data_IF_643352731871
#
_entry.id   IF_643352731871
#
_cell.length_a   1.000
_cell.length_b   1.000
_cell.length_c   1.000
_cell.angle_alpha   90.00
_cell.angle_beta   90.00
_cell.angle_gamma   90.00
#
_symmetry.space_group_name_H-M   'P 1'
#
loop_
_entity.id
_entity.type
_entity.pdbx_description
1 polymer ?
#
# COMPACT_ATOMS: atom_id res chain seq x y z
N UNK A 1 21.48 -3.52 -6.83
CA UNK A 1 20.32 -4.45 -6.75
C UNK A 1 18.97 -4.32 -7.27
N UNK A 2 18.34 -4.90 -8.44
CA UNK A 2 17.07 -4.20 -8.95
C UNK A 2 15.77 -4.92 -7.44
N UNK A 3 15.31 -3.58 -7.28
CA UNK A 3 14.43 -3.30 -5.72
C UNK A 3 13.00 -4.30 -5.97
N UNK A 4 12.60 -5.33 -6.05
CA UNK A 4 11.79 -6.33 -6.08
C UNK A 4 10.18 -5.15 -5.95
N UNK A 5 8.99 -5.44 -6.59
CA UNK A 5 7.84 -4.75 -6.55
C UNK A 5 7.21 -4.85 -4.83
N UNK A 6 7.51 -6.20 -4.39
CA UNK A 6 7.46 -6.57 -3.09
C UNK A 6 8.01 -5.92 -1.92
N UNK A 7 9.45 -5.76 -2.48
CA UNK A 7 10.50 -4.84 -1.50
C UNK A 7 10.48 -3.71 -1.52
N UNK A 8 9.77 -2.89 -2.24
CA UNK A 8 9.71 -1.37 -2.37
C UNK A 8 8.31 -0.97 -2.11
N UNK A 9 7.28 -1.92 -1.94
CA UNK A 9 6.14 -1.76 -1.51
C UNK A 9 5.76 -2.05 0.41
N UNK A 10 6.34 -3.18 0.60
CA UNK A 10 7.22 -3.30 1.98
C UNK A 10 7.57 -2.76 2.80
N UNK A 11 9.06 -1.67 1.93
CA UNK A 11 9.75 -0.35 2.82
C UNK A 11 8.60 0.83 2.67
N UNK A 12 7.63 0.93 1.67
CA UNK A 12 7.09 1.83 1.50
C UNK A 12 5.67 1.72 3.00
N UNK A 13 5.26 0.90 3.29
CA UNK A 13 4.36 0.57 4.47
C UNK A 13 5.17 0.44 5.92
N UNK A 14 6.61 -0.35 5.65
CA UNK A 14 7.79 0.30 7.03
C UNK A 14 7.59 1.83 6.86
N UNK A 15 8.46 2.02 6.17
CA UNK A 15 8.38 3.69 6.28
C UNK A 15 7.04 4.80 6.58
N UNK A 16 6.12 4.56 6.11
CA UNK A 16 5.11 5.37 6.35
C UNK A 16 3.75 4.96 6.77
N UNK A 17 3.12 4.03 6.86
CA UNK A 17 2.19 3.18 7.19
C UNK A 17 2.58 2.11 8.53
N UNK A 18 3.76 2.65 9.35
CA UNK A 18 3.62 1.71 10.52
C UNK A 18 2.68 2.60 11.87
N UNK A 19 2.61 1.60 13.26
CA UNK A 19 1.50 2.04 13.66
C UNK A 19 2.06 3.40 14.50
N UNK A 20 3.47 4.00 14.16
CA UNK A 20 3.97 5.29 15.18
C UNK A 20 3.49 6.30 14.12
N UNK A 21 3.32 6.08 12.86
CA UNK A 21 3.07 7.18 12.16
C UNK A 21 1.47 7.54 11.01
N UNK A 22 1.02 6.07 11.09
CA UNK A 22 0.09 6.04 10.38
C UNK A 22 -1.56 6.86 11.25
N UNK A 23 -1.34 6.65 12.38
CA UNK A 23 -2.18 7.51 13.20
C UNK A 23 -2.01 8.75 13.18
N UNK A 24 -1.07 10.23 12.28
CA UNK A 24 -1.20 10.80 12.05
C UNK A 24 -1.66 11.40 10.65
N UNK A 25 -2.39 10.97 9.67
CA UNK A 25 -3.27 11.13 8.42
C UNK A 25 -3.96 9.87 7.98
N UNK A 26 -4.19 8.48 9.01
CA UNK A 26 -5.52 6.96 8.77
C UNK A 26 -6.76 8.32 8.28
N UNK A 27 -7.35 9.16 9.19
CA UNK A 27 -8.56 9.61 9.04
C UNK A 27 -8.26 11.19 8.29
N UNK A 28 -7.51 11.80 8.21
CA UNK A 28 -7.77 13.29 7.50
C UNK A 28 -6.93 13.37 5.80
N UNK A 29 -5.59 12.44 5.79
CA UNK A 29 -5.40 12.79 4.73
C UNK A 29 -4.51 11.22 3.74
N UNK A 30 -4.79 10.16 4.13
CA UNK A 30 -4.68 8.68 3.97
C UNK A 30 -5.18 8.99 2.04
N UNK A 31 -5.93 9.56 1.44
CA UNK A 31 -6.02 10.21 0.17
C UNK A 31 -4.99 10.32 -0.23
N UNK A 32 -4.42 11.16 -0.01
CA UNK A 32 -3.15 12.12 -0.43
C UNK A 32 -1.56 10.97 0.04
N UNK A 33 -1.58 10.71 1.20
CA UNK A 33 -0.40 9.63 0.91
C UNK A 33 -0.45 8.59 0.20
N UNK A 34 -1.68 8.42 -0.20
CA UNK A 34 -1.49 6.87 -1.25
C UNK A 34 -1.60 7.26 -2.65
N UNK A 35 -1.75 8.38 -3.04
CA UNK A 35 -1.06 9.41 -4.09
C UNK A 35 0.17 9.24 -4.18
N UNK A 36 0.71 10.17 -2.79
CA UNK A 36 2.13 10.33 -3.14
C UNK A 36 3.14 9.14 -3.32
N UNK A 37 2.37 7.64 -2.58
CA UNK A 37 3.03 6.37 -2.48
C UNK A 37 2.96 6.02 -3.90
N UNK A 38 1.97 6.19 -4.47
CA UNK A 38 1.53 5.22 -6.00
C UNK A 38 2.58 6.24 -7.15
N UNK A 39 2.81 7.88 -6.94
CA UNK A 39 3.95 8.18 -7.28
C UNK A 39 5.68 7.92 -7.23
N UNK A 40 5.37 7.14 -5.61
CA UNK A 40 6.84 7.12 -5.10
C UNK A 40 7.33 5.55 -6.08
N UNK A 41 6.21 4.49 -6.08
CA UNK A 41 6.30 3.55 -6.55
C UNK A 41 6.79 3.46 -7.91
N UNK A 42 5.99 4.47 -9.07
CA UNK A 42 5.80 4.09 -10.63
C UNK A 42 7.36 5.28 -10.61
N UNK A 43 7.83 5.98 -9.98
CA UNK A 43 9.09 6.39 -10.06
C UNK A 43 10.28 5.17 -9.48
N UNK A 44 10.16 4.46 -8.69
CA UNK A 44 11.15 3.62 -7.91
C UNK A 44 11.32 2.72 -9.34
N UNK A 45 10.09 1.94 -9.43
CA UNK A 45 10.12 0.69 -10.13
C UNK A 45 9.64 0.76 -11.85
N UNK A 46 9.52 1.72 -11.94
CA UNK A 46 8.65 2.16 -14.02
C UNK A 46 8.05 1.36 -14.44
N UNK A 47 7.74 0.88 -14.83
CA UNK A 47 6.74 -0.07 -15.64
C UNK A 47 6.37 -1.02 -14.70
N UNK A 48 6.90 -1.89 -13.68
CA UNK A 48 6.73 -2.86 -13.15
C UNK A 48 5.99 -2.35 -11.80
N UNK A 49 5.99 -1.01 -11.68
CA UNK A 49 5.03 -0.65 -11.03
C UNK A 49 3.51 -1.13 -10.49
N UNK A 50 3.12 -1.51 -12.22
CA UNK A 50 1.79 -2.51 -12.00
C UNK A 50 1.49 -3.93 -11.48
N UNK A 51 3.12 -4.26 -11.11
CA UNK A 51 2.79 -5.21 -10.19
C UNK A 51 2.63 -5.35 -8.96
N UNK A 52 2.73 -4.26 -8.26
CA UNK A 52 2.33 -3.41 -6.71
C UNK A 52 0.87 -2.67 -6.79
N UNK A 53 0.67 -2.48 -8.11
CA UNK A 53 -1.39 -2.19 -7.59
C UNK A 53 -1.92 -3.48 -8.23
N UNK A 54 -1.54 -4.59 -8.88
CA UNK A 54 -2.19 -5.81 -8.47
C UNK A 54 -2.31 -6.41 -6.88
N UNK A 55 -0.83 -6.31 -6.28
CA UNK A 55 -0.76 -7.03 -4.81
C UNK A 55 -1.52 -6.15 -4.02
N UNK A 56 -1.93 -4.78 -4.57
CA UNK A 56 -2.53 -4.05 -3.24
C UNK A 56 -4.12 -4.50 -3.58
N UNK A 57 -4.52 -4.69 -4.84
CA UNK A 57 -5.64 -5.25 -5.13
C UNK A 57 -6.06 -6.81 -4.62
N UNK A 58 -5.03 -7.75 -4.60
CA UNK A 58 -5.14 -8.54 -4.31
C UNK A 58 -5.26 -9.15 -2.40
N UNK A 59 -4.09 -8.32 -2.07
CA UNK A 59 -4.72 -8.27 -0.74
C UNK A 59 -5.76 -6.92 -0.12
N UNK A 60 -6.45 -6.31 -0.66
CA UNK A 60 -7.42 -5.95 -0.48
C UNK A 60 -8.78 -6.77 -0.73
N UNK A 61 -8.45 -7.57 -1.33
CA UNK A 61 -9.89 -8.42 -1.78
C UNK A 61 -9.74 -9.87 -0.41
N UNK A 62 -8.40 -10.02 0.45
CA UNK A 62 -8.25 -11.21 1.16
C UNK A 62 -7.54 -10.73 2.16
N UNK A 63 -7.31 -10.79 3.41
CA UNK A 63 -6.60 -9.83 4.30
C UNK A 63 -5.91 -11.77 4.74
N UNK A 64 -5.94 -12.70 4.51
CA UNK A 64 -5.62 -13.82 4.64
C UNK A 64 -3.95 -14.01 4.37
N UNK A 65 -4.14 -12.77 2.65
CA UNK A 65 -3.31 -12.80 1.94
C UNK A 65 -1.04 -12.82 2.17
N UNK A 66 -0.66 -13.93 2.64
CA UNK A 66 0.63 -13.69 2.88
C UNK A 66 1.46 -12.66 2.84
N UNK A 67 1.13 -11.70 1.79
CA UNK A 67 2.26 -10.56 1.85
C UNK A 67 1.13 -9.97 2.82
N UNK A 68 0.47 -9.69 3.08
CA UNK A 68 -0.76 -8.68 3.95
C UNK A 68 -0.48 -8.96 5.35
N UNK A 69 -0.17 -10.74 5.69
CA UNK A 69 0.05 -10.88 6.92
C UNK A 69 1.82 -10.45 7.15
N UNK A 70 2.89 -10.33 6.35
CA UNK A 70 4.13 -9.54 6.39
C UNK A 70 3.92 -8.05 6.91
N UNK A 71 3.51 -7.40 5.54
CA UNK A 71 3.08 -6.12 6.26
C UNK A 71 2.50 -5.82 7.58
N UNK A 72 1.83 -6.01 8.12
CA UNK A 72 0.93 -6.07 9.35
C UNK A 72 2.14 -6.61 10.36
N UNK A 73 3.17 -7.79 10.21
CA UNK A 73 4.19 -7.51 10.82
C UNK A 73 4.95 -6.86 11.36
N UNK A 74 5.75 -6.32 10.10
CA UNK A 74 6.45 -5.33 9.97
C UNK A 74 6.20 -4.02 10.42
N UNK A 75 4.73 -3.11 9.79
CA UNK A 75 4.18 -2.25 10.56
C UNK A 75 3.83 -2.52 11.93
N UNK A 76 3.44 -3.43 12.56
CA UNK A 76 2.81 -3.26 14.38
C UNK A 76 1.52 -2.90 13.92
N UNK A 77 0.80 -2.83 12.86
CA UNK A 77 -0.67 -2.60 12.89
C UNK A 77 -1.23 -3.27 11.87
N UNK A 78 -2.55 -4.02 12.39
CA UNK A 78 -3.33 -5.15 11.93
C UNK A 78 -4.92 -3.80 11.33
N UNK A 79 -4.26 -3.85 9.44
CA UNK A 79 -5.73 -3.31 9.30
C UNK A 79 -6.87 -4.09 9.28
N UNK A 80 -7.10 -5.23 9.30
CA UNK A 80 -8.11 -6.25 9.66
C UNK A 80 -8.49 -6.87 10.79
N UNK A 81 -7.82 -6.04 12.18
CA UNK A 81 -8.45 -6.09 13.57
C UNK A 81 -10.06 -5.73 13.70
N UNK A 82 -10.09 -4.62 12.62
CA UNK A 82 -11.92 -3.97 12.67
C UNK A 82 -11.87 -3.70 11.30
N UNK A 83 -13.62 -3.09 11.45
CA UNK A 83 -14.00 -3.13 10.52
C UNK A 83 -14.01 -1.45 9.86
N UNK A 84 -13.27 -0.93 10.37
CA UNK A 84 -13.02 0.74 9.66
C UNK A 84 -11.63 0.39 9.56
N UNK A 85 -10.94 0.08 10.28
CA UNK A 85 -9.50 0.04 9.19
C UNK A 85 -9.22 -0.81 8.54
N UNK A 86 -10.08 -1.73 8.03
CA UNK A 86 -9.86 -2.81 7.15
C UNK A 86 -11.20 -1.43 5.25
N UNK A 87 -11.82 -1.16 5.83
CA UNK A 87 -12.37 -0.21 4.98
C UNK A 87 -11.26 0.82 4.53
N UNK A 88 -10.38 1.24 5.97
CA UNK A 88 -9.21 1.81 5.20
C UNK A 88 -8.41 1.41 4.51
N UNK A 89 -7.58 0.41 4.83
CA UNK A 89 -7.00 -0.16 3.83
C UNK A 89 -7.56 -0.45 2.53
N UNK A 90 -8.53 -1.14 1.99
CA UNK A 90 -9.14 -0.97 0.92
C UNK A 90 -9.46 0.36 -0.24
N UNK A 91 -9.52 1.62 0.88
CA UNK A 91 -9.22 2.36 0.31
C UNK A 91 -8.03 3.05 -0.31
N UNK A 92 -7.22 2.72 0.64
CA UNK A 92 -5.78 2.89 0.22
C UNK A 92 -5.15 2.18 -0.90
N UNK A 93 -5.73 0.71 -0.85
CA UNK A 93 -5.80 -0.17 -2.02
C UNK A 93 -5.85 0.43 -3.28
N UNK A 94 -7.00 0.74 -2.98
CA UNK A 94 -7.64 1.15 -4.32
C UNK A 94 -7.08 2.35 -4.93
N UNK A 95 -7.07 3.18 -4.34
CA UNK A 95 -6.20 4.39 -4.56
C UNK A 95 -5.17 4.48 -4.99
N UNK A 96 -4.01 3.61 -4.23
CA UNK A 96 -2.82 3.65 -4.82
C UNK A 96 -2.62 2.73 -6.09
N UNK A 97 -3.69 1.58 -6.32
CA UNK A 97 -3.42 0.66 -7.27
C UNK A 97 -3.85 1.44 -8.58
N UNK A 98 -5.09 2.50 -8.33
CA UNK A 98 -5.52 3.22 -9.56
C UNK A 98 -4.49 4.61 -9.79
N UNK A 99 -3.69 4.87 -8.99
CA UNK A 99 -2.87 5.75 -9.15
C UNK A 99 -1.95 5.31 -9.53
N UNK A 100 -1.06 4.52 -9.18
CA UNK A 100 0.09 3.32 -10.19
C UNK A 100 -0.42 3.16 -11.44
N UNK A 101 -1.47 2.67 -11.46
CA UNK A 101 -2.27 1.79 -13.17
C UNK A 101 -2.32 3.08 -14.05
N UNK A 102 -2.92 4.76 -13.65
CA UNK A 102 -3.10 5.72 -14.57
C UNK A 102 -2.05 6.27 -14.81
N UNK A 103 -0.66 6.20 -14.21
CA UNK A 103 0.79 6.58 -14.35
C UNK A 103 1.26 5.73 -15.18
N UNK A 104 1.42 4.21 -15.29
CA UNK A 104 2.16 3.51 -15.63
C UNK A 104 1.75 2.87 -17.28
N UNK A 105 0.31 3.67 -17.35
CA UNK A 105 -1.15 3.42 -18.88
C UNK A 105 -2.09 3.32 -18.69
N UNK A 106 -2.87 4.63 -18.75
CA UNK A 106 -4.01 4.44 -19.60
C UNK A 106 -4.21 4.24 -21.00
#
# INVERSE_FOLDING_TARGET
MTRTPQDALLDEFILYYNVDELGLFIYDNLAEHADESAERMVRILGDRAVEVARLMREMAADPAHPFYQTICSRTMYDWAEDQDSWARFQQLARRMSDGITKATGG
#
